data_IF_382980148515
#
_entry.id   IF_382980148515
#
_cell.length_a   1.000
_cell.length_b   1.000
_cell.length_c   1.000
_cell.angle_alpha   90.00
_cell.angle_beta   90.00
_cell.angle_gamma   90.00
#
_symmetry.space_group_name_H-M   'P 1'
#
loop_
_entity.id
_entity.type
_entity.pdbx_description
1 polymer ?
#
# COMPACT_ATOMS: atom_id res chain seq x y z
N UNK A 1 -3.25 10.70 1.39
CA UNK A 1 -3.39 9.67 -0.38
C UNK A 1 -2.51 9.70 -0.46
N UNK A 2 -1.38 10.43 -1.72
CA UNK A 2 -0.67 10.80 -2.46
C UNK A 2 0.56 10.66 -1.94
N UNK A 3 1.05 10.93 -0.45
CA UNK A 3 1.82 10.68 0.74
C UNK A 3 2.00 8.92 0.52
N UNK A 4 0.39 8.40 0.99
CA UNK A 4 0.55 7.27 1.20
C UNK A 4 0.69 6.02 -0.04
N UNK A 5 0.38 6.66 -0.98
CA UNK A 5 0.95 5.90 -2.72
C UNK A 5 2.51 6.10 -3.01
N UNK A 6 2.84 7.48 -2.81
CA UNK A 6 4.50 7.61 -2.68
C UNK A 6 5.60 6.30 -1.82
N UNK A 7 4.90 6.03 -0.55
CA UNK A 7 5.55 5.34 0.51
C UNK A 7 5.29 3.86 -0.22
N UNK A 8 3.97 3.46 -0.54
CA UNK A 8 3.77 2.34 -1.24
C UNK A 8 4.12 1.95 -2.56
N UNK A 9 4.35 2.35 -3.20
CA UNK A 9 4.73 2.25 -4.82
C UNK A 9 6.29 2.88 -4.90
N UNK A 10 7.16 3.92 -4.17
CA UNK A 10 8.22 4.24 -4.42
C UNK A 10 8.28 4.96 -5.38
N UNK A 11 7.10 5.90 -5.84
CA UNK A 11 6.82 6.31 -6.91
C UNK A 11 5.78 8.35 -5.89
N UNK A 12 6.74 9.25 -6.94
CA UNK A 12 6.26 10.44 -6.45
C UNK A 12 5.05 10.42 -7.72
N UNK A 13 4.07 10.22 -7.56
CA UNK A 13 2.87 10.88 -8.33
C UNK A 13 1.83 12.05 -7.49
N UNK A 14 2.11 13.05 -7.68
CA UNK A 14 1.42 14.25 -6.82
C UNK A 14 0.06 14.84 -7.12
N UNK A 15 -0.56 13.90 -8.38
CA UNK A 15 -1.93 13.77 -8.07
C UNK A 15 -3.01 12.55 -8.96
N UNK A 16 -2.58 11.53 -7.90
CA UNK A 16 -3.13 9.74 -8.06
C UNK A 16 -4.63 9.70 -8.63
N UNK A 17 -5.61 11.08 -8.19
CA UNK A 17 -6.53 11.09 -8.12
C UNK A 17 -7.38 11.61 -9.22
N UNK A 18 -6.78 12.26 -9.89
CA UNK A 18 -7.37 13.35 -11.25
C UNK A 18 -7.85 12.04 -12.19
N UNK A 19 -8.99 12.32 -12.49
CA UNK A 19 -9.51 11.74 -13.48
C UNK A 19 -9.07 12.16 -15.20
N UNK A 20 -8.17 13.56 -14.91
CA UNK A 20 -7.67 13.81 -16.83
C UNK A 20 -6.17 13.37 -16.84
N UNK A 21 -6.58 12.56 -17.50
CA UNK A 21 -5.26 11.83 -18.30
C UNK A 21 -4.93 11.15 -19.44
N UNK A 22 -4.33 11.73 -20.22
CA UNK A 22 -3.77 10.77 -21.47
C UNK A 22 -2.48 9.75 -21.56
N UNK A 23 -3.10 8.54 -22.14
CA UNK A 23 -2.61 7.58 -22.41
C UNK A 23 -2.29 6.87 -23.81
N UNK A 24 -1.03 6.45 -23.61
CA UNK A 24 -1.05 5.45 -25.12
C UNK A 24 -1.57 4.41 -25.78
N UNK A 25 -1.91 3.78 -26.17
CA UNK A 25 -2.52 2.67 -26.94
C UNK A 25 -1.66 1.62 -26.32
N UNK A 26 -0.05 1.50 -26.22
CA UNK A 26 0.75 0.69 -25.72
C UNK A 26 0.64 -0.02 -24.23
N UNK A 27 0.05 1.51 -23.81
CA UNK A 27 0.42 1.66 -22.12
C UNK A 27 -1.45 0.96 -21.70
N UNK A 28 -2.60 1.29 -22.53
CA UNK A 28 -4.05 1.16 -21.95
C UNK A 28 -3.72 -0.53 -22.47
N UNK A 29 -3.39 -0.91 -23.25
CA UNK A 29 -3.55 -2.67 -23.79
C UNK A 29 -2.85 -3.53 -22.33
N UNK A 30 -1.38 -2.80 -21.96
CA UNK A 30 -0.96 -3.84 -20.54
C UNK A 30 -1.39 -3.70 -19.43
N UNK A 31 -2.78 -2.59 -19.59
CA UNK A 31 -3.53 -2.33 -17.77
C UNK A 31 -4.36 -3.54 -17.59
N UNK A 32 -4.58 -4.11 -16.55
CA UNK A 32 -5.37 -5.27 -16.18
C UNK A 32 -6.60 -4.62 -15.16
N UNK A 33 -7.63 -3.68 -15.96
CA UNK A 33 -8.01 -2.91 -14.96
C UNK A 33 -9.38 -3.39 -14.20
N UNK A 34 -9.74 -3.60 -12.92
CA UNK A 34 -10.92 -4.45 -12.22
C UNK A 34 -11.69 -3.05 -11.70
N UNK A 35 -10.90 -2.47 -11.03
CA UNK A 35 -11.99 -1.11 -9.96
C UNK A 35 -13.09 -0.68 -10.93
N UNK A 36 -13.81 -0.56 -10.41
CA UNK A 36 -14.76 0.32 -10.52
C UNK A 36 -15.75 1.74 -9.72
N UNK A 37 -15.98 2.84 -10.53
CA UNK A 37 -15.85 4.39 -9.56
C UNK A 37 -14.51 4.98 -9.34
N UNK A 38 -14.35 5.62 -8.06
CA UNK A 38 -13.38 6.73 -8.03
C UNK A 38 -12.14 5.72 -7.92
N UNK A 39 -12.39 4.38 -7.91
CA UNK A 39 -10.80 3.59 -7.27
C UNK A 39 -10.38 3.50 -8.49
N UNK A 40 -10.64 3.43 -9.65
CA UNK A 40 -10.37 3.36 -11.05
C UNK A 40 -9.04 3.94 -11.11
N UNK A 41 -9.27 5.46 -10.85
CA UNK A 41 -8.42 6.61 -11.18
C UNK A 41 -6.50 6.21 -10.19
N UNK A 42 -7.02 5.54 -9.22
CA UNK A 42 -5.97 5.18 -7.89
C UNK A 42 -5.83 3.74 -8.69
N UNK A 43 -6.03 2.55 -9.27
CA UNK A 43 -5.70 1.43 -10.05
C UNK A 43 -5.12 1.27 -10.95
N UNK A 44 -5.12 2.62 -11.52
CA UNK A 44 -4.99 3.33 -13.33
C UNK A 44 -3.29 3.33 -12.99
N UNK A 45 -3.50 4.61 -11.72
CA UNK A 45 -1.70 4.94 -11.40
C UNK A 45 -0.95 3.74 -10.89
N UNK A 46 -1.44 2.12 -9.97
CA UNK A 46 -0.49 1.78 -9.19
C UNK A 46 -0.24 0.59 -10.82
N UNK A 47 -1.00 0.66 -11.82
CA UNK A 47 -0.67 -0.21 -13.19
C UNK A 47 0.22 0.61 -14.07
N UNK A 48 0.20 1.62 -13.99
CA UNK A 48 0.91 2.38 -14.75
C UNK A 48 2.26 2.37 -14.14
N UNK A 49 2.90 2.43 -12.66
CA UNK A 49 3.89 2.60 -11.87
C UNK A 49 4.09 0.78 -12.21
N UNK A 50 3.55 -0.32 -11.73
CA UNK A 50 3.77 -1.62 -12.14
C UNK A 50 4.09 -2.16 -13.06
N UNK A 51 4.01 -1.39 -14.57
CA UNK A 51 4.41 -2.07 -15.71
C UNK A 51 5.46 -1.31 -16.27
N UNK A 52 6.15 -0.35 -15.24
CA UNK A 52 6.74 0.57 -15.78
C UNK A 52 7.12 1.40 -16.28
N UNK A 53 5.51 2.17 -16.72
CA UNK A 53 5.53 2.77 -17.84
C UNK A 53 6.25 4.16 -17.90
N UNK A 54 6.12 4.91 -18.49
CA UNK A 54 6.52 6.97 -18.16
C UNK A 54 5.59 7.65 -17.79
N UNK A 55 5.84 7.68 -17.09
CA UNK A 55 4.83 9.21 -15.97
C UNK A 55 5.32 10.77 -16.01
N UNK A 56 3.95 11.36 -16.62
CA UNK A 56 4.50 13.04 -16.32
C UNK A 56 3.13 13.33 -15.91
N UNK A 57 3.40 14.67 -14.55
CA UNK A 57 2.38 15.49 -14.30
C UNK A 57 1.91 16.71 -14.38
N UNK A 58 1.45 16.61 -15.74
CA UNK A 58 1.29 18.50 -16.09
C UNK A 58 0.76 19.39 -15.12
N UNK A 59 0.81 20.07 -14.73
CA UNK A 59 0.50 21.53 -13.44
C UNK A 59 -1.17 21.75 -14.37
N UNK A 60 -2.00 21.54 -14.00
CA UNK A 60 -3.81 22.30 -14.21
C UNK A 60 -3.52 23.33 -13.25
N UNK A 61 -4.43 24.21 -13.56
CA UNK A 61 -5.58 25.17 -12.79
C UNK A 61 -6.80 24.46 -12.66
N UNK A 62 -7.55 24.36 -11.60
CA UNK A 62 -8.74 23.80 -11.05
C UNK A 62 -9.30 24.71 -11.08
N UNK A 63 -10.32 24.43 -11.98
CA UNK A 63 -11.17 25.60 -11.32
C UNK A 63 -12.77 25.33 -10.71
N UNK A 64 -13.47 26.28 -10.19
CA UNK A 64 -15.01 25.59 -9.92
C UNK A 64 -15.85 25.63 -10.28
N UNK A 65 -16.39 23.85 -10.51
CA UNK A 65 -17.35 23.51 -11.46
C UNK A 65 -18.53 24.54 -10.78
N UNK A 66 -19.61 25.33 -11.31
CA UNK A 66 -20.76 25.66 -11.03
C UNK A 66 -21.85 25.12 -10.96
N UNK A 67 -22.90 25.05 -9.94
CA UNK A 67 -23.95 24.26 -9.94
C UNK A 67 -24.27 22.77 -10.27
N UNK A 68 -23.61 21.65 -9.61
CA UNK A 68 -23.70 20.84 -8.91
C UNK A 68 -22.68 20.34 -8.04
N UNK A 69 -23.97 19.88 -6.70
CA UNK A 69 -23.78 19.04 -5.91
C UNK A 69 -22.55 17.98 -5.65
N UNK A 70 -21.19 17.91 -4.79
CA UNK A 70 -20.36 17.24 -5.27
C UNK A 70 -20.50 15.80 -5.10
N UNK A 71 -21.19 14.79 -5.96
CA UNK A 71 -21.04 13.33 -6.00
C UNK A 71 -19.78 12.63 -5.11
N UNK A 72 -19.24 13.01 -4.39
CA UNK A 72 -18.11 12.61 -3.43
C UNK A 72 -18.47 12.77 -2.23
N UNK A 73 -18.55 11.75 -1.60
CA UNK A 73 -18.35 12.03 -0.04
C UNK A 73 -16.91 11.68 0.19
N UNK A 74 -16.22 12.77 1.01
CA UNK A 74 -14.97 12.63 1.22
C UNK A 74 -14.66 11.82 2.52
N UNK A 75 -15.27 11.99 3.34
CA UNK A 75 -14.90 10.04 3.88
C UNK A 75 -15.35 9.20 3.59
N UNK A 76 -16.17 8.78 2.91
CA UNK A 76 -16.78 7.29 2.63
C UNK A 76 -16.16 6.74 1.41
N UNK A 77 -15.75 7.69 0.23
CA UNK A 77 -15.40 7.75 -1.27
C UNK A 77 -13.28 7.51 -0.31
N UNK A 78 -13.08 8.22 0.29
CA UNK A 78 -11.81 8.33 0.58
C UNK A 78 -11.07 7.19 1.64
N UNK A 79 -12.18 6.37 2.46
CA UNK A 79 -12.17 5.24 2.83
C UNK A 79 -11.97 4.11 1.94
N UNK A 80 -13.01 4.54 0.98
CA UNK A 80 -13.03 2.82 0.02
C UNK A 80 -11.29 3.43 -0.95
N UNK A 81 -11.20 4.64 -1.23
CA UNK A 81 -9.64 4.31 -1.98
C UNK A 81 -8.47 4.34 -1.12
N UNK A 82 -8.39 4.50 0.71
CA UNK A 82 -7.33 3.87 0.75
C UNK A 82 -7.22 2.59 1.01
N UNK A 83 -8.61 1.77 1.31
CA UNK A 83 -8.69 0.56 1.35
C UNK A 83 -8.41 0.17 -0.38
N UNK A 84 -8.05 0.65 -1.46
CA UNK A 84 -7.69 0.10 -2.56
C UNK A 84 -6.37 0.32 -2.69
N UNK A 85 -5.68 1.51 -2.30
CA UNK A 85 -4.56 1.35 -2.07
C UNK A 85 -4.21 0.15 -1.74
N UNK A 86 -4.15 0.24 0.22
CA UNK A 86 -3.96 -0.42 0.92
C UNK A 86 -4.07 -2.23 0.12
N UNK A 87 -5.01 -2.92 -0.65
CA UNK A 87 -5.11 -4.05 -1.38
C UNK A 87 -4.63 -3.81 -2.43
N UNK A 88 -4.16 -2.59 -3.35
CA UNK A 88 -3.07 -3.13 -4.49
C UNK A 88 -2.13 -3.05 -3.86
N UNK A 89 -1.14 -1.96 -2.79
CA UNK A 89 0.14 -2.18 -2.15
C UNK A 89 0.21 -3.87 -1.41
N UNK A 90 -0.67 -4.35 -0.98
CA UNK A 90 0.01 -5.96 -0.90
C UNK A 90 -0.20 -6.86 -1.31
N UNK A 91 -0.48 -6.79 -3.02
CA UNK A 91 0.14 -7.36 -3.88
C UNK A 91 1.47 -6.87 -4.28
N UNK A 92 1.81 -5.64 -4.50
CA UNK A 92 3.20 -5.07 -4.95
C UNK A 92 4.39 -4.94 -3.90
N UNK A 93 4.06 -4.90 -2.56
CA UNK A 93 4.72 -4.57 -1.57
C UNK A 93 4.42 -5.38 -0.53
N UNK A 94 4.36 -6.67 -0.12
CA UNK A 94 3.83 -7.31 1.24
C UNK A 94 4.56 -6.70 2.41
N UNK A 95 6.25 -6.57 2.54
CA UNK A 95 6.79 -6.26 3.24
C UNK A 95 6.31 -4.59 3.74
N UNK A 96 6.17 -3.65 2.74
CA UNK A 96 5.33 -2.52 3.50
C UNK A 96 3.86 -2.65 4.15
N UNK A 97 3.25 -3.70 3.92
CA UNK A 97 1.82 -4.29 4.77
C UNK A 97 1.94 -4.55 5.40
N UNK A 98 2.74 -6.02 5.93
CA UNK A 98 2.91 -6.76 6.94
C UNK A 98 3.85 -5.86 7.84
N UNK A 99 5.13 -5.52 7.44
CA UNK A 99 6.00 -4.33 8.01
C UNK A 99 5.22 -3.63 9.06
N UNK A 100 4.40 -2.44 8.15
CA UNK A 100 3.53 -1.55 8.82
C UNK A 100 2.90 -1.71 9.90
N UNK A 101 2.21 -3.47 9.89
CA UNK A 101 1.12 -3.52 11.15
C UNK A 101 2.33 -4.15 12.21
N UNK A 102 3.15 -4.68 11.90
CA UNK A 102 3.86 -5.83 12.41
C UNK A 102 4.33 -4.61 13.55
N UNK A 103 5.83 -3.53 13.19
CA UNK A 103 6.19 -2.24 13.39
C UNK A 103 4.92 -1.55 14.53
N UNK A 104 3.39 -1.17 13.96
CA UNK A 104 2.41 -0.78 14.57
C UNK A 104 2.43 -1.89 15.74
N UNK A 105 2.03 -2.74 15.87
CA UNK A 105 1.66 -3.56 16.82
C UNK A 105 2.83 -3.72 18.39
N UNK A 106 4.05 -3.43 17.47
CA UNK A 106 5.39 -3.88 18.34
C UNK A 106 4.97 -2.33 19.10
N UNK A 107 5.42 -1.08 18.62
CA UNK A 107 5.80 0.02 19.19
C UNK A 107 4.18 0.03 20.15
N UNK A 108 3.16 -0.41 19.77
CA UNK A 108 2.10 -0.79 20.74
C UNK A 108 2.19 -0.91 22.26
N UNK A 109 3.16 -2.27 22.18
CA UNK A 109 3.13 -3.15 22.90
C UNK A 109 4.44 -2.82 23.78
N UNK A 110 5.57 -1.90 23.06
CA UNK A 110 6.47 -1.40 23.81
C UNK A 110 5.99 0.47 24.84
N UNK A 111 4.64 0.71 24.06
CA UNK A 111 4.23 1.88 24.84
C UNK A 111 3.86 1.42 26.17
N UNK A 112 2.71 0.19 26.02
CA UNK A 112 2.47 -0.43 27.09
C UNK A 112 3.38 -1.03 28.26
N UNK A 113 4.36 -1.78 27.51
CA UNK A 113 5.74 -1.63 28.18
C UNK A 113 6.46 -0.70 29.32
N UNK A 114 6.20 0.09 28.84
CA UNK A 114 7.44 1.46 29.24
C UNK A 114 6.16 2.00 30.29
N UNK A 115 4.75 2.12 30.27
CA UNK A 115 3.84 2.09 31.58
C UNK A 115 3.83 1.53 32.22
N UNK A 116 3.93 0.30 32.51
CA UNK A 116 4.00 -0.97 33.13
C UNK A 116 5.23 -0.75 34.33
N UNK A 117 6.59 -0.96 33.60
CA UNK A 117 8.21 -0.28 34.05
C UNK A 117 7.88 1.09 34.91
N UNK A 118 7.26 1.75 34.55
CA UNK A 118 7.03 2.77 35.17
C UNK A 118 6.60 2.34 36.33
N UNK A 119 5.14 2.35 36.54
CA UNK A 119 4.54 1.69 37.61
C UNK A 119 4.82 0.65 38.64
N UNK A 120 6.10 -0.18 37.94
CA UNK A 120 6.50 -1.26 39.29
C UNK A 120 7.80 -0.30 39.82
N UNK A 121 8.29 0.73 39.38
CA UNK A 121 9.11 1.18 40.26
C UNK A 121 7.98 2.36 41.29
N UNK A 122 6.69 2.41 41.21
CA UNK A 122 5.81 3.02 42.45
C UNK A 122 5.40 1.77 43.08
N UNK A 123 5.85 1.03 43.18
CA UNK A 123 5.43 -0.42 43.43
C UNK A 123 4.19 -1.12 43.32
N UNK A 124 3.42 -0.86 42.16
CA UNK A 124 2.39 -1.18 41.80
C UNK A 124 2.33 -2.11 40.34
N UNK A 125 1.67 -3.64 40.79
CA UNK A 125 2.03 -4.62 39.87
C UNK A 125 1.35 -4.81 39.18
N UNK A 126 1.02 -4.38 37.77
CA UNK A 126 0.38 -4.91 36.66
C UNK A 126 0.03 -6.33 35.84
N UNK A 127 0.36 -7.37 36.37
CA UNK A 127 0.32 -8.76 35.58
C UNK A 127 -0.26 -8.57 34.29
N UNK A 128 -1.35 -8.52 34.40
CA UNK A 128 -2.37 -8.99 33.37
C UNK A 128 -1.54 -7.60 31.91
N UNK A 129 -1.27 -6.44 31.98
CA UNK A 129 -0.68 -5.66 30.81
C UNK A 129 1.02 -5.80 30.63
N UNK A 130 1.75 -6.88 31.84
CA UNK A 130 2.98 -7.29 31.61
C UNK A 130 2.83 -8.64 30.33
N UNK A 131 2.06 -9.61 30.87
CA UNK A 131 1.41 -10.44 29.41
C UNK A 131 1.42 -9.81 28.39
N UNK A 132 0.19 -9.17 28.20
CA UNK A 132 -0.33 -8.05 26.94
C UNK A 132 0.88 -7.50 26.21
N UNK A 133 2.07 -6.82 27.20
CA UNK A 133 3.30 -6.56 26.59
C UNK A 133 3.75 -7.22 25.74
N UNK A 134 4.05 -8.50 26.38
CA UNK A 134 5.08 -9.48 25.79
C UNK A 134 4.23 -9.98 24.55
N UNK A 135 2.82 -10.52 24.79
CA UNK A 135 1.84 -11.01 23.65
C UNK A 135 2.15 -9.69 22.49
N UNK A 136 1.99 -8.60 22.76
CA UNK A 136 1.69 -7.15 21.41
C UNK A 136 3.22 -7.80 21.09
N UNK A 137 4.23 -7.56 21.64
CA UNK A 137 5.90 -7.62 21.41
C UNK A 137 5.82 -8.84 20.42
N UNK A 138 6.01 -9.89 20.86
CA UNK A 138 6.17 -11.04 19.48
C UNK A 138 5.31 -11.01 18.82
N UNK A 139 4.11 -10.86 18.70
CA UNK A 139 2.86 -11.02 17.42
C UNK A 139 3.11 -9.81 16.46
N UNK A 140 3.83 -9.20 16.86
CA UNK A 140 4.47 -7.59 16.08
C UNK A 140 5.52 -8.07 15.49
N UNK A 141 6.48 -8.79 16.04
CA UNK A 141 7.68 -9.45 15.53
C UNK A 141 7.26 -10.60 14.58
N UNK A 142 6.46 -11.29 14.88
CA UNK A 142 5.92 -12.32 13.88
C UNK A 142 5.53 -11.46 12.65
N UNK A 143 4.60 -10.97 12.55
CA UNK A 143 3.79 -10.14 11.34
C UNK A 143 5.23 -9.52 10.42
N UNK A 144 6.12 -9.02 11.52
CA UNK A 144 7.17 -8.28 10.58
C UNK A 144 7.77 -9.27 9.64
N UNK A 145 8.24 -10.47 10.62
CA UNK A 145 8.84 -11.82 9.57
C UNK A 145 8.20 -11.95 8.33
N UNK A 146 6.85 -12.41 8.69
CA UNK A 146 6.24 -12.56 7.67
C UNK A 146 6.02 -11.80 6.45
N UNK A 147 6.10 -10.50 6.65
CA UNK A 147 6.23 -9.66 5.79
C UNK A 147 7.14 -9.32 4.83
N UNK A 148 8.54 -10.03 5.90
CA UNK A 148 10.14 -9.94 5.25
C UNK A 148 10.13 -11.15 3.91
N UNK A 149 9.45 -12.26 4.42
CA UNK A 149 8.93 -13.50 3.91
C UNK A 149 8.16 -13.50 2.91
N UNK A 150 6.71 -12.56 2.94
CA UNK A 150 6.37 -12.52 1.59
C UNK A 150 6.81 -11.93 0.63
N UNK A 151 7.51 -11.04 0.67
CA UNK A 151 8.66 -9.77 0.03
C UNK A 151 9.52 -10.87 -0.81
N UNK A 152 10.15 -12.23 0.07
CA UNK A 152 11.15 -12.54 -1.14
C UNK A 152 10.73 -13.25 -1.14
N UNK A 153 9.35 -14.12 -1.59
CA UNK A 153 8.39 -14.95 -2.01
C UNK A 153 8.50 -14.68 -3.16
N UNK A 154 7.74 -13.39 -3.76
CA UNK A 154 7.56 -12.52 -4.78
C UNK A 154 8.49 -12.40 -5.50
N UNK A 155 9.75 -11.75 -5.20
CA UNK A 155 10.61 -11.34 -5.77
C UNK A 155 11.40 -12.90 -6.27
N UNK A 156 11.22 -14.10 -5.63
CA UNK A 156 11.74 -15.64 -6.16
C UNK A 156 10.66 -15.72 -7.49
N UNK A 157 8.94 -15.34 -7.01
CA UNK A 157 8.77 -15.77 -8.03
C UNK A 157 8.52 -15.43 -9.25
N UNK A 158 9.02 -13.55 -8.85
CA UNK A 158 9.15 -12.70 -10.60
C UNK A 158 10.12 -13.22 -11.27
N UNK A 159 11.73 -13.42 -10.62
CA UNK A 159 13.10 -14.51 -11.00
C UNK A 159 12.39 -15.35 -12.07
N UNK A 160 11.26 -16.64 -11.13
CA UNK A 160 10.94 -17.72 -11.73
C UNK A 160 10.29 -17.58 -13.31
N UNK A 161 9.44 -16.41 -13.06
CA UNK A 161 8.64 -16.28 -14.29
C UNK A 161 9.45 -15.70 -15.09
N UNK A 162 10.75 -14.95 -15.20
CA UNK A 162 11.45 -14.36 -15.95
C UNK A 162 12.17 -15.23 -16.61
N UNK A 163 12.80 -16.07 -15.72
CA UNK A 163 13.37 -17.36 -16.37
C UNK A 163 12.64 -18.36 -17.78
N UNK A 164 11.33 -18.53 -16.86
CA UNK A 164 10.23 -19.67 -18.06
C UNK A 164 9.82 -18.57 -19.30
N UNK A 165 10.01 -17.23 -19.20
CA UNK A 165 9.55 -16.73 -20.29
C UNK A 165 10.49 -16.18 -21.00
N UNK A 166 12.56 -16.32 -20.82
CA UNK A 166 13.12 -16.60 -21.37
C UNK A 166 13.79 -17.98 -21.94
N UNK A 167 13.49 -18.95 -21.54
CA UNK A 167 12.98 -20.77 -22.14
C UNK A 167 12.20 -20.73 -23.15
N UNK A 168 11.19 -20.03 -23.29
CA UNK A 168 10.19 -20.33 -23.85
C UNK A 168 10.23 -19.33 -25.86
N UNK A 169 10.66 -20.69 -26.40
CA UNK A 169 10.47 -19.93 -28.12
C UNK A 169 9.08 -19.47 -28.15
N UNK A 170 9.97 -17.86 -29.11
CA UNK A 170 9.05 -16.89 -29.28
C UNK A 170 8.31 -18.02 -30.39
N UNK A 171 6.88 -17.61 -29.70
CA UNK A 171 5.74 -17.95 -30.88
C UNK A 171 5.75 -17.34 -32.04
N UNK A 172 5.89 -17.62 -33.24
CA UNK A 172 5.95 -16.99 -34.06
C UNK A 172 4.08 -16.63 -34.79
N UNK A 173 4.43 -15.17 -35.07
CA UNK A 173 3.29 -14.22 -35.21
C UNK A 173 2.24 -15.18 -36.46
#
# INVERSE_FOLDING_TARGET
LNLLFKIAHSRDLHDILSGYRAFTKLAVSQMHLKEKGFEIETEISVEAVRNGQRIMIVPIKYLRRPGTATKLSPFHDGFKIVSTIYRLARVNNPMFYFGMMGVFTTILGLLIGVYVVLEWFNNIEHIPLTILTVLLIVVGIEIFMFGMISDMLLVFHREIIREIQLLQPKQPK
#
